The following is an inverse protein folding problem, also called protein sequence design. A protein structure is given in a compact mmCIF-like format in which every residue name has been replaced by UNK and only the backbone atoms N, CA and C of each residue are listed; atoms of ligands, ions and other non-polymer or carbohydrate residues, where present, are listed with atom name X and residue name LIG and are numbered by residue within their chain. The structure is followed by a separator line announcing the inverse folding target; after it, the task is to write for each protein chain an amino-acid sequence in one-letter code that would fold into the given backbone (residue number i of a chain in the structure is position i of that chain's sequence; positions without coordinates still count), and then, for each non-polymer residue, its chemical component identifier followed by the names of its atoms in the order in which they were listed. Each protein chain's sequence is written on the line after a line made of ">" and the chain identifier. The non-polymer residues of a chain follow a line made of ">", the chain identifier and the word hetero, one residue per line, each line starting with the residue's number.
data_IF_102124348213
#
_entry.id   IF_102124348213
#
_cell.length_a   1.000
_cell.length_b   1.000
_cell.length_c   1.000
_cell.angle_alpha   90.00
_cell.angle_beta   90.00
_cell.angle_gamma   90.00
#
_symmetry.space_group_name_H-M   'P 1'
#
loop_
_entity.id
_entity.type
_entity.pdbx_description
1 polymer ?
#
# COMPACT_ATOMS: atom_id res chain seq x y z
N UNK A 1 -3.06 -8.46 19.74
CA UNK A 1 -3.36 -7.92 18.18
C UNK A 1 -2.49 -6.64 18.22
N UNK A 2 -1.30 -6.62 17.61
CA UNK A 2 -0.81 -4.93 17.03
C UNK A 2 -1.58 -4.24 16.47
N UNK A 3 -2.67 -3.59 17.03
CA UNK A 3 -3.20 -2.26 16.71
C UNK A 3 -2.64 -1.27 16.82
N UNK A 4 -1.86 -1.15 15.04
CA UNK A 4 -1.23 0.36 14.56
C UNK A 4 -2.09 1.35 14.74
N UNK A 5 -2.09 2.04 15.89
CA UNK A 5 -2.77 3.25 15.79
C UNK A 5 -1.96 4.86 15.49
N UNK A 6 -0.45 4.20 14.74
CA UNK A 6 0.13 4.98 13.79
C UNK A 6 -0.79 6.49 12.93
N UNK A 7 -1.46 5.62 11.90
CA UNK A 7 -1.91 6.44 11.01
C UNK A 7 -3.22 8.12 11.89
N UNK A 8 -2.67 8.74 11.09
CA UNK A 8 -3.32 10.04 10.97
C UNK A 8 -4.24 10.73 10.41
N UNK A 9 -3.57 10.15 9.00
CA UNK A 9 -4.34 10.46 7.74
C UNK A 9 -5.47 9.32 7.33
N UNK A 10 -5.93 8.26 8.07
CA UNK A 10 -6.47 6.73 7.50
C UNK A 10 -6.97 6.72 9.16
N UNK A 11 -8.09 6.01 9.03
CA UNK A 11 -8.84 5.63 10.09
C UNK A 11 -10.38 4.63 9.53
N UNK A 12 -10.00 3.04 10.16
CA UNK A 12 -11.26 2.42 10.24
C UNK A 12 -12.18 2.74 11.17
N UNK A 13 -13.47 3.62 10.82
CA UNK A 13 -14.38 4.06 11.55
C UNK A 13 -15.18 3.15 11.97
N UNK A 14 -16.02 2.17 11.08
CA UNK A 14 -17.05 1.01 11.74
C UNK A 14 -16.86 -0.36 10.96
N UNK A 15 -17.32 -1.05 10.98
CA UNK A 15 -17.34 -1.93 10.05
C UNK A 15 -18.76 -3.04 10.23
N UNK A 16 -19.22 -3.80 9.13
CA UNK A 16 -20.14 -4.33 9.63
C UNK A 16 -20.72 -4.89 8.11
N UNK A 17 -21.51 -5.98 7.95
CA UNK A 17 -22.22 -6.58 6.69
C UNK A 17 -21.28 -6.94 5.94
N UNK A 18 -19.94 -7.05 5.81
CA UNK A 18 -19.03 -7.24 4.88
C UNK A 18 -18.71 -6.10 4.06
N UNK A 19 -18.65 -4.91 5.13
CA UNK A 19 -18.08 -3.96 4.41
C UNK A 19 -17.47 -3.10 5.76
N UNK A 20 -16.67 -1.93 5.87
CA UNK A 20 -15.92 -1.21 6.31
C UNK A 20 -15.71 0.19 5.67
N UNK A 21 -16.28 1.42 6.65
CA UNK A 21 -16.57 2.53 6.34
C UNK A 21 -15.36 2.99 6.90
N UNK A 22 -14.53 3.75 6.32
CA UNK A 22 -12.70 4.12 6.14
C UNK A 22 -12.95 6.32 6.16
N UNK A 23 -11.73 6.21 7.03
CA UNK A 23 -11.73 7.71 6.83
C UNK A 23 -10.59 7.72 5.57
N UNK A 24 -9.62 8.55 4.45
CA UNK A 24 -8.67 8.41 3.64
C UNK A 24 -8.58 10.22 3.71
N UNK A 25 -7.31 10.40 4.62
CA UNK A 25 -7.64 12.09 5.20
C UNK A 25 -9.07 12.89 5.05
N UNK A 26 -9.39 13.53 4.05
CA UNK A 26 -10.68 14.15 4.38
C UNK A 26 -11.67 13.39 4.07
N UNK A 27 -11.44 12.13 3.27
CA UNK A 27 -12.69 11.33 2.68
C UNK A 27 -12.72 10.56 2.88
N UNK A 28 -13.99 10.14 3.02
CA UNK A 28 -14.87 8.85 3.79
C UNK A 28 -15.26 7.72 2.61
N UNK A 29 -15.07 6.79 2.47
CA UNK A 29 -15.24 5.83 2.14
C UNK A 29 -16.34 4.47 2.51
N UNK A 30 -17.12 3.90 1.85
CA UNK A 30 -17.51 2.37 2.19
C UNK A 30 -16.93 1.60 1.30
N UNK A 31 -16.28 0.54 1.41
CA UNK A 31 -15.55 -0.81 0.72
C UNK A 31 -16.09 -2.07 1.15
N UNK A 32 -16.18 -2.58 0.23
CA UNK A 32 -16.28 -4.04 0.65
C UNK A 32 -14.74 -5.12 1.51
N UNK A 33 -15.52 -5.59 2.75
CA UNK A 33 -14.10 -6.35 3.32
C UNK A 33 -15.15 -8.11 3.22
N UNK A 34 -15.13 -8.89 2.89
CA UNK A 34 -15.89 -9.74 3.28
C UNK A 34 -15.61 -10.47 4.43
N UNK A 35 -14.48 -10.41 5.23
CA UNK A 35 -13.91 -11.06 6.27
C UNK A 35 -14.68 -10.56 7.24
N UNK A 36 -15.59 -9.13 7.15
CA UNK A 36 -16.61 -8.85 8.37
C UNK A 36 -17.87 -9.31 7.98
N UNK A 37 -17.80 -10.21 8.77
CA UNK A 37 -19.35 -11.29 8.86
C UNK A 37 -20.38 -10.86 9.67
N UNK A 38 -19.93 -10.11 10.93
CA UNK A 38 -20.85 -9.21 11.96
C UNK A 38 -21.89 -8.18 10.79
N UNK A 39 -23.29 -7.75 12.28
CA UNK A 39 -24.22 -7.19 11.24
C UNK A 39 -23.93 -5.36 11.42
N UNK A 40 -24.62 -4.93 10.88
CA UNK A 40 -24.01 -3.42 11.15
C UNK A 40 -24.56 -2.97 12.28
N UNK A 41 -24.69 -2.38 13.33
CA UNK A 41 -25.29 -1.49 14.13
C UNK A 41 -26.35 -0.49 14.14
N UNK A 42 -25.83 0.21 12.82
CA UNK A 42 -26.84 1.18 12.40
C UNK A 42 -26.11 1.63 11.14
N UNK A 43 -27.20 2.65 10.22
CA UNK A 43 -26.96 2.93 8.61
C UNK A 43 -25.60 3.95 8.91
N UNK A 44 -24.93 3.73 8.18
CA UNK A 44 -23.71 4.89 7.67
C UNK A 44 -24.36 5.65 6.59
N UNK A 45 -24.42 7.01 6.54
CA UNK A 45 -25.34 8.19 5.77
C UNK A 45 -24.22 9.27 5.54
N UNK A 46 -22.43 9.25 6.20
CA UNK A 46 -22.00 10.49 6.30
C UNK A 46 -20.98 9.55 5.35
N UNK A 47 -21.05 9.26 3.54
CA UNK A 47 -19.83 8.78 3.08
C UNK A 47 -19.75 9.99 1.84
N UNK A 48 -18.39 9.61 1.35
CA UNK A 48 -18.43 10.52 -0.26
C UNK A 48 -18.14 9.27 -1.21
N UNK A 49 -17.98 8.49 -1.21
CA UNK A 49 -17.93 7.40 -1.96
C UNK A 49 -18.30 5.76 -1.45
N UNK A 50 -19.09 5.06 -1.79
CA UNK A 50 -19.37 3.56 -1.57
C UNK A 50 -18.84 2.98 -3.12
N UNK A 51 -18.19 1.55 -2.57
CA UNK A 51 -17.50 0.67 -3.82
C UNK A 51 -18.74 -0.14 -3.66
N UNK A 52 -19.51 -0.47 -4.69
CA UNK A 52 -20.56 -1.52 -5.13
C UNK A 52 -20.10 -3.36 -5.68
N UNK A 53 -19.67 -4.10 -5.26
CA UNK A 53 -19.37 -5.51 -5.78
C UNK A 53 -20.29 -6.27 -6.21
N UNK A 54 -20.28 -6.58 -7.73
CA UNK A 54 -20.96 -6.98 -8.52
C UNK A 54 -21.18 -8.62 -8.03
N UNK A 55 -22.07 -9.38 -8.68
CA UNK A 55 -21.89 -10.69 -8.34
C UNK A 55 -21.45 -11.57 -9.34
N UNK A 56 -20.88 -10.99 -10.68
CA UNK A 56 -19.87 -11.81 -11.75
C UNK A 56 -18.77 -10.74 -11.30
N UNK A 57 -18.26 -10.37 -10.89
CA UNK A 57 -17.06 -10.06 -10.48
C UNK A 57 -16.52 -8.56 -10.97
N UNK A 58 -16.11 -7.73 -9.94
CA UNK A 58 -15.72 -6.32 -10.06
C UNK A 58 -16.44 -5.42 -9.28
N UNK A 59 -16.67 -4.69 -9.59
CA UNK A 59 -18.02 -3.46 -9.08
C UNK A 59 -17.93 -2.07 -9.54
N UNK A 60 -18.44 -1.50 -9.15
CA UNK A 60 -18.56 0.17 -9.23
C UNK A 60 -18.17 1.16 -8.26
N UNK A 61 -18.29 2.08 -8.19
CA UNK A 61 -18.38 3.56 -7.19
C UNK A 61 -19.12 4.21 -7.59
N UNK A 62 -20.22 4.37 -6.67
CA UNK A 62 -21.23 5.50 -6.38
C UNK A 62 -20.44 6.40 -5.43
N UNK A 63 -20.33 7.81 -6.65
CA UNK A 63 -20.22 8.46 -5.65
C UNK A 63 -21.18 10.08 -5.39
N UNK A 64 -21.15 10.28 -4.07
CA UNK A 64 -22.00 10.73 -3.38
C UNK A 64 -21.64 12.89 -3.79
N UNK A 65 -20.59 13.18 -3.81
CA UNK A 65 -19.65 14.25 -4.36
C UNK A 65 -18.68 13.91 -5.22
N UNK A 66 -18.21 14.95 -6.04
CA UNK A 66 -16.89 14.67 -6.68
C UNK A 66 -16.10 14.55 -6.08
N UNK A 67 -15.43 13.37 -6.35
CA UNK A 67 -13.60 13.78 -5.59
C UNK A 67 -12.65 14.17 -6.64
N UNK A 68 -11.71 14.58 -5.78
CA UNK A 68 -10.30 14.63 -6.68
C UNK A 68 -9.85 13.47 -7.63
N UNK A 69 -9.26 12.99 -8.67
CA UNK A 69 -8.51 12.05 -9.47
C UNK A 69 -8.06 11.22 -8.28
N UNK A 70 -6.91 12.16 -7.43
CA UNK A 70 -6.29 11.23 -6.51
C UNK A 70 -6.18 12.14 -5.28
N UNK A 71 -5.59 11.45 -4.52
CA UNK A 71 -5.07 12.62 -3.14
C UNK A 71 -3.90 11.67 -2.54
N UNK A 72 -3.64 12.37 -1.02
CA UNK A 72 -2.50 12.04 -0.18
C UNK A 72 -2.74 11.24 1.14
N UNK A 73 -2.29 10.42 1.63
CA UNK A 73 -2.32 9.53 2.88
C UNK A 73 -0.76 10.05 3.55
N UNK A 74 -0.14 10.30 4.54
CA UNK A 74 0.99 10.04 5.32
C UNK A 74 1.32 8.98 5.86
N UNK A 75 1.77 8.19 5.91
CA UNK A 75 2.28 7.54 6.97
C UNK A 75 3.80 7.51 7.35
N UNK A 76 4.23 8.13 8.75
CA UNK A 76 5.27 8.93 9.19
C UNK A 76 5.71 9.72 8.35
N UNK A 77 7.00 9.75 7.70
CA UNK A 77 7.40 10.37 6.93
C UNK A 77 7.22 10.20 5.35
N UNK A 78 6.50 9.29 5.11
CA UNK A 78 6.28 8.62 3.65
C UNK A 78 4.88 9.16 3.16
N UNK A 79 4.76 9.48 2.04
CA UNK A 79 3.35 10.27 1.43
C UNK A 79 3.21 9.25 0.34
N UNK A 80 1.68 8.70 0.46
CA UNK A 80 1.07 7.79 -0.64
C UNK A 80 -0.07 8.35 -1.13
N UNK A 81 0.08 8.47 -3.21
CA UNK A 81 -1.10 8.52 -3.85
C UNK A 81 -2.02 7.41 -2.94
N UNK A 82 -3.54 8.05 -3.09
CA UNK A 82 -4.95 7.17 -2.87
C UNK A 82 -5.50 7.68 -3.96
N UNK A 83 -6.25 7.12 -4.73
CA UNK A 83 -7.48 7.05 -5.83
C UNK A 83 -8.42 5.61 -5.85
N UNK A 84 -9.76 6.07 -6.00
CA UNK A 84 -10.73 4.97 -6.25
C UNK A 84 -10.14 4.69 -7.73
N UNK A 85 -9.62 3.21 -7.72
CA UNK A 85 -9.74 2.59 -8.97
C UNK A 85 -10.70 1.95 -9.57
N UNK A 86 -11.01 1.15 -10.47
CA UNK A 86 -11.97 0.19 -11.01
C UNK A 86 -12.11 -0.94 -10.17
N UNK A 87 -11.74 -1.07 -9.35
CA UNK A 87 -11.60 -2.09 -8.53
C UNK A 87 -11.86 -1.58 -6.32
N UNK A 88 -12.34 -2.15 -5.99
CA UNK A 88 -12.39 -1.65 -4.57
C UNK A 88 -10.83 -1.56 -4.24
N UNK A 89 -9.84 -1.34 -4.24
CA UNK A 89 -8.90 -1.13 -4.30
C UNK A 89 -8.69 0.24 -4.14
N UNK A 90 -7.76 1.38 -3.30
CA UNK A 90 -7.36 2.36 -3.33
C UNK A 90 -6.09 2.79 -3.59
N UNK A 91 -5.35 1.74 -3.74
CA UNK A 91 -3.75 1.74 -3.96
C UNK A 91 -2.71 1.40 -2.66
N UNK A 92 -3.08 1.72 -1.35
CA UNK A 92 -2.50 1.03 0.19
C UNK A 92 -3.50 -0.08 0.61
N UNK A 93 -3.18 -0.98 1.27
CA UNK A 93 -3.36 -1.68 2.15
C UNK A 93 -2.81 -1.47 3.51
N UNK A 94 -3.74 -0.44 4.34
CA UNK A 94 -3.69 0.33 5.80
C UNK A 94 -3.06 -0.97 6.53
N UNK A 95 -3.39 -2.14 6.26
CA UNK A 95 -3.12 -2.77 7.77
C UNK A 95 -1.87 -3.84 7.51
N UNK A 96 -0.91 -2.94 6.25
CA UNK A 96 0.05 -3.71 6.47
C UNK A 96 0.89 -2.82 6.97
N UNK A 97 0.80 -1.40 7.75
CA UNK A 97 1.54 -0.56 8.35
C UNK A 97 2.29 -1.54 9.64
N UNK A 98 1.50 -2.39 9.97
CA UNK A 98 2.26 -2.79 10.89
C UNK A 98 3.52 -3.36 10.51
N UNK A 99 3.93 -4.35 9.31
CA UNK A 99 4.63 -5.12 8.45
C UNK A 99 5.68 -3.94 8.30
N UNK A 100 4.96 -2.61 7.47
CA UNK A 100 5.91 -1.33 7.63
C UNK A 100 6.76 -1.09 8.79
N UNK A 101 6.77 -0.94 9.59
CA UNK A 101 7.17 -0.65 11.40
C UNK A 101 8.38 -2.19 11.02
N UNK A 102 7.72 -3.08 11.15
CA UNK A 102 8.93 -4.37 11.08
C UNK A 102 9.93 -4.38 10.19
N UNK A 103 9.73 -3.87 9.13
CA UNK A 103 10.79 -3.50 8.36
C UNK A 103 11.72 -2.25 8.49
N UNK A 104 11.01 -1.14 9.22
CA UNK A 104 11.74 0.11 9.79
C UNK A 104 12.65 -0.51 10.87
N UNK A 105 12.05 -1.20 12.11
CA UNK A 105 12.91 -1.66 12.90
C UNK A 105 14.03 -2.73 12.20
N UNK A 106 13.88 -3.43 11.48
CA UNK A 106 14.88 -4.41 10.87
C UNK A 106 16.19 -3.76 10.28
N UNK A 107 15.30 -2.78 9.22
CA UNK A 107 16.79 -2.48 8.17
C UNK A 107 17.46 -1.56 9.14
N UNK A 108 17.00 -0.62 10.22
CA UNK A 108 17.39 0.19 11.27
C UNK A 108 18.41 -0.70 11.80
N UNK A 109 18.22 -1.36 12.84
CA UNK A 109 18.81 -2.38 13.13
C UNK A 109 20.29 -2.99 12.63
N UNK A 110 20.02 -3.33 11.42
CA UNK A 110 21.05 -4.07 10.57
C UNK A 110 21.91 -3.31 10.14
N UNK A 111 21.54 -1.99 10.15
CA UNK A 111 22.29 -0.86 9.61
C UNK A 111 23.08 -0.31 10.56
N UNK A 112 23.06 -0.50 11.73
CA UNK A 112 24.22 0.02 12.82
C UNK A 112 25.62 -1.11 12.57
N UNK A 113 25.42 -1.70 12.37
CA UNK A 113 26.57 -2.83 12.28
C UNK A 113 27.06 -2.91 10.73
N UNK A 114 25.99 -2.76 9.82
CA UNK A 114 26.45 -3.06 8.49
C UNK A 114 26.14 -1.83 7.27
N UNK A 115 27.27 -1.86 6.13
CA UNK A 115 27.55 -0.68 5.45
C UNK A 115 26.41 -0.94 3.93
N UNK A 116 26.42 -2.21 4.03
CA UNK A 116 25.42 -2.72 2.36
C UNK A 116 23.79 -3.65 3.16
N UNK A 117 22.64 -2.80 2.59
CA UNK A 117 21.54 -3.98 2.81
C UNK A 117 20.85 -4.01 1.46
N UNK A 118 20.92 -5.49 1.07
CA UNK A 118 19.96 -5.36 -0.64
C UNK A 118 18.58 -5.78 0.40
N UNK A 119 17.43 -4.90 -0.41
CA UNK A 119 16.09 -5.34 -0.10
C UNK A 119 15.43 -6.10 -1.03
N UNK A 120 14.78 -7.16 -1.17
CA UNK A 120 13.69 -7.59 -2.63
C UNK A 120 12.42 -7.45 -1.67
N UNK A 121 11.73 -6.59 -2.81
CA UNK A 121 9.94 -6.99 -2.59
C UNK A 121 9.74 -7.18 -4.36
N UNK A 122 9.12 -8.69 -3.65
CA UNK A 122 8.41 -9.50 -4.74
C UNK A 122 6.81 -8.62 -4.53
N UNK A 123 5.87 -9.26 -5.59
CA UNK A 123 4.48 -8.77 -5.67
C UNK A 123 4.10 -7.19 -4.65
N UNK A 124 4.88 -6.29 -5.38
CA UNK A 124 5.60 -5.38 -4.47
C UNK A 124 4.18 -4.28 -4.40
N UNK A 125 3.44 -4.53 -5.12
CA UNK A 125 1.90 -3.20 -5.56
C UNK A 125 2.90 -1.85 -5.75
N UNK A 126 2.01 -0.95 -5.27
CA UNK A 126 2.34 0.36 -4.93
C UNK A 126 3.40 1.29 -4.65
N UNK A 127 3.91 0.02 -4.02
CA UNK A 127 5.41 0.16 -3.37
C UNK A 127 5.61 0.99 -1.91
N UNK A 128 4.70 0.74 -0.82
CA UNK A 128 4.63 1.20 0.24
C UNK A 128 5.80 0.48 1.36
N UNK A 129 5.95 -0.91 1.20
CA UNK A 129 7.17 -1.71 1.86
C UNK A 129 7.90 -1.12 1.03
N UNK A 130 8.47 -1.13 -0.22
CA UNK A 130 9.33 -0.52 -1.12
C UNK A 130 10.17 1.06 -0.69
N UNK A 131 9.27 1.96 -0.23
CA UNK A 131 9.34 3.06 0.37
C UNK A 131 9.58 3.18 1.61
N UNK A 132 9.16 2.44 2.54
CA UNK A 132 9.58 2.29 3.83
C UNK A 132 10.75 1.21 3.98
N UNK A 133 11.45 0.69 2.77
CA UNK A 133 12.50 0.01 2.81
C UNK A 133 13.58 0.91 2.41
N UNK A 134 13.21 1.60 1.78
CA UNK A 134 14.12 2.67 1.18
C UNK A 134 14.48 3.76 2.37
N UNK A 135 13.50 4.40 2.90
CA UNK A 135 13.57 5.20 3.77
C UNK A 135 14.05 4.63 5.21
N UNK A 136 14.24 3.51 5.34
CA UNK A 136 14.58 2.87 6.63
C UNK A 136 16.05 3.00 6.90
N UNK A 137 17.04 3.31 5.26
CA UNK A 137 18.44 2.73 5.28
C UNK A 137 18.92 1.87 4.42
N UNK A 138 18.21 1.18 3.85
CA UNK A 138 18.05 0.20 2.45
C UNK A 138 19.30 0.37 1.45
N UNK A 139 20.37 0.26 1.21
CA UNK A 139 21.38 1.02 0.44
C UNK A 139 20.66 0.12 -1.56
N UNK A 140 19.83 -0.88 -1.59
CA UNK A 140 19.79 -1.16 -2.47
C UNK A 140 17.92 -1.75 -2.42
N UNK A 141 16.85 -1.54 -3.14
CA UNK A 141 15.77 -2.14 -2.77
C UNK A 141 15.02 -2.43 -4.57
N UNK A 142 14.98 -3.94 -4.62
CA UNK A 142 14.22 -4.19 -5.73
C UNK A 142 12.95 -4.63 -5.71
N UNK A 143 12.34 -3.69 -6.28
CA UNK A 143 10.41 -3.32 -6.51
C UNK A 143 10.16 -4.38 -7.82
N UNK A 144 9.81 -5.57 -7.41
CA UNK A 144 9.38 -6.41 -8.61
C UNK A 144 7.30 -6.50 -8.68
N UNK A 145 6.66 -6.55 -9.56
CA UNK A 145 5.33 -6.10 -9.81
C UNK A 145 5.12 -6.60 -11.60
N UNK A 146 3.90 -7.28 -11.73
CA UNK A 146 3.65 -7.33 -13.33
C UNK A 146 3.33 -6.79 -13.65
N UNK A 147 2.73 -5.81 -13.36
CA UNK A 147 1.62 -4.97 -13.78
C UNK A 147 2.31 -3.20 -13.93
N UNK A 148 2.53 -2.63 -15.61
CA UNK A 148 3.58 -1.91 -15.69
C UNK A 148 2.47 -0.54 -15.02
N UNK A 149 1.21 -0.53 -15.22
CA UNK A 149 0.58 0.92 -14.27
C UNK A 149 0.86 0.78 -12.98
N UNK A 150 1.35 -0.35 -12.04
CA UNK A 150 1.18 -0.53 -10.70
C UNK A 150 2.42 0.04 -10.50
N UNK A 151 3.59 -0.22 -11.29
CA UNK A 151 4.70 0.41 -10.78
C UNK A 151 4.99 1.90 -11.36
N UNK A 152 4.31 2.25 -12.43
CA UNK A 152 4.30 3.70 -12.10
C UNK A 152 3.42 4.30 -11.37
N UNK A 153 2.87 4.04 -10.22
CA UNK A 153 2.00 4.54 -9.59
C UNK A 153 2.89 4.22 -8.15
N UNK A 154 3.96 3.13 -8.29
CA UNK A 154 4.70 2.88 -7.24
C UNK A 154 6.05 3.91 -7.46
N UNK A 155 6.26 4.86 -8.28
CA UNK A 155 7.32 5.62 -8.60
C UNK A 155 6.90 7.63 -8.63
N UNK A 156 5.53 7.18 -8.40
CA UNK A 156 4.94 8.44 -8.03
C UNK A 156 4.77 8.50 -6.59
N UNK A 157 4.81 7.26 -5.63
CA UNK A 157 5.05 7.25 -4.33
C UNK A 157 6.32 7.70 -4.15
N UNK A 158 6.91 6.99 -5.34
CA UNK A 158 8.59 7.84 -4.70
C UNK A 158 9.00 8.66 -4.61
N UNK A 159 8.43 9.70 -5.87
CA UNK A 159 8.47 11.16 -5.63
C UNK A 159 7.59 12.15 -4.49
N UNK A 160 6.69 11.53 -4.26
CA UNK A 160 5.95 11.71 -2.85
C UNK A 160 6.51 12.34 -1.85
N UNK A 161 7.29 10.45 -1.60
CA UNK A 161 7.94 10.09 -0.55
C UNK A 161 9.36 11.07 -0.08
N UNK A 162 9.89 11.92 -1.18
CA UNK A 162 11.10 12.42 -1.55
C UNK A 162 12.18 11.55 -1.47
N UNK A 163 12.02 10.19 -2.10
CA UNK A 163 13.09 9.16 -2.43
C UNK A 163 13.82 9.11 -3.54
N UNK A 164 13.63 10.10 -4.21
CA UNK A 164 14.47 10.03 -5.72
C UNK A 164 15.99 10.13 -5.66
N UNK A 165 16.14 9.76 -4.82
CA UNK A 165 18.24 9.89 -4.22
C UNK A 165 18.14 8.70 -4.16
N UNK A 166 17.38 7.70 -3.64
CA UNK A 166 17.48 6.07 -3.09
C UNK A 166 17.79 5.66 -4.23
N UNK A 167 18.37 4.55 -4.15
CA UNK A 167 18.56 3.33 -5.32
C UNK A 167 17.27 2.52 -5.15
N UNK A 168 16.22 2.63 -5.92
CA UNK A 168 15.49 1.99 -5.97
C UNK A 168 15.18 1.53 -7.76
N UNK A 169 14.94 0.04 -7.71
CA UNK A 169 14.98 -0.68 -9.02
C UNK A 169 13.44 -1.05 -9.35
N UNK A 170 12.72 -0.57 -10.28
CA UNK A 170 11.29 -1.11 -10.66
C UNK A 170 11.62 -2.28 -11.50
N UNK A 171 11.12 -3.27 -11.23
CA UNK A 171 11.13 -4.22 -12.05
C UNK A 171 9.95 -4.61 -12.82
N UNK A 172 9.20 -4.81 -13.92
CA UNK A 172 7.83 -5.36 -14.42
C UNK A 172 7.89 -6.27 -14.82
N UNK A 173 7.85 -7.55 -14.22
CA UNK A 173 8.17 -8.56 -14.59
C UNK A 173 6.73 -9.93 -13.69
N UNK A 174 7.12 -11.28 -14.11
CA UNK A 174 6.40 -11.90 -13.44
C UNK A 174 7.41 -12.26 -13.08
N UNK A 175 7.16 -12.65 -11.07
CA UNK A 175 8.02 -12.76 -9.90
C UNK A 175 8.95 -13.94 -9.81
N UNK A 176 8.11 -14.76 -10.08
CA UNK A 176 8.98 -16.47 -10.78
C UNK A 176 9.95 -16.25 -11.51
N UNK A 177 9.53 -15.67 -12.98
CA UNK A 177 10.71 -15.36 -13.88
C UNK A 177 11.54 -14.46 -13.80
N UNK A 178 10.97 -13.45 -12.52
CA UNK A 178 12.59 -12.82 -11.90
C UNK A 178 13.37 -13.82 -11.08
N UNK A 179 12.74 -14.43 -9.73
CA UNK A 179 13.45 -15.08 -8.99
C UNK A 179 14.42 -16.01 -9.30
N UNK A 180 13.76 -16.80 -10.73
CA UNK A 180 14.75 -17.86 -11.38
C UNK A 180 15.91 -17.48 -12.07
N UNK A 181 15.61 -15.85 -12.63
CA UNK A 181 16.78 -15.12 -13.22
C UNK A 181 17.76 -14.86 -12.04
N UNK A 182 17.49 -14.12 -11.27
CA UNK A 182 18.03 -13.79 -10.26
C UNK A 182 19.12 -14.95 -9.15
N UNK A 183 18.24 -15.73 -9.09
CA UNK A 183 19.15 -17.46 -9.13
C UNK A 183 19.99 -17.87 -9.66
N UNK A 184 20.17 -17.46 -11.25
CA UNK A 184 21.05 -18.14 -12.09
C UNK A 184 22.30 -16.78 -12.14
N UNK A 185 21.80 -15.60 -11.75
CA UNK A 185 22.86 -14.75 -11.68
C UNK A 185 23.65 -14.66 -9.99
N UNK A 186 23.21 -15.73 -9.17
CA UNK A 186 23.79 -16.00 -7.81
C UNK A 186 23.60 -14.25 -6.93
N UNK A 187 22.88 -13.41 -7.49
CA UNK A 187 22.17 -12.65 -6.27
C UNK A 187 21.61 -13.00 -5.31
N UNK A 188 22.19 -12.00 -4.42
CA UNK A 188 21.66 -12.67 -2.79
C UNK A 188 21.13 -11.21 -2.27
N UNK A 189 20.10 -11.05 -1.02
CA UNK A 189 19.17 -10.06 -0.48
C UNK A 189 19.17 -10.57 0.61
N UNK A 190 19.29 -9.59 1.87
CA UNK A 190 19.32 -9.50 3.42
C UNK A 190 17.94 -9.62 4.05
#
# INVERSE_FOLDING_TARGET
>A
MNTNNNWKDYECIKTGNGEKLERWNNIILIRPDPQIIWNKTEKWNNYDAHYHRSSEGGGYWEFKKKLPEYWTVNYKDLTFKVSPTNFKHTGIFPEQSSNWDFINKKITEYRKTHDEMRVLNLFAYTGCATMMASFSGATEVVHVDASKGINEWAKENMKLSHLENKTIRFITEDVIKFIEREKRRGRTYH
#
